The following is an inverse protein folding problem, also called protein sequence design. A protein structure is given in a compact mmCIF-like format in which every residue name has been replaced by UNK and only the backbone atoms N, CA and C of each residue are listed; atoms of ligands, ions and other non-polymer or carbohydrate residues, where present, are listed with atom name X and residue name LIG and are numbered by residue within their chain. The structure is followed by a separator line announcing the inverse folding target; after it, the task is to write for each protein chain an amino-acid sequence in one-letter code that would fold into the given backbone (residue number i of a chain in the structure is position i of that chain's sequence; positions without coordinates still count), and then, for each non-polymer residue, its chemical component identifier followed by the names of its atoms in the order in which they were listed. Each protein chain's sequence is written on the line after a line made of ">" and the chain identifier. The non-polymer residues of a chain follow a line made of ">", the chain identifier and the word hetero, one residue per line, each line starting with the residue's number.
data_IF_215975153545
#
_entry.id   IF_215975153545
#
_cell.length_a   1.000
_cell.length_b   1.000
_cell.length_c   1.000
_cell.angle_alpha   90.00
_cell.angle_beta   90.00
_cell.angle_gamma   90.00
#
_symmetry.space_group_name_H-M   'P 1'
#
loop_
_entity.id
_entity.type
_entity.pdbx_description
1 polymer ?
#
# COMPACT_ATOMS: atom_id res chain seq x y z
N UNK A 1 -31.48 -4.98 7.00
CA UNK A 1 -31.76 -4.05 7.83
C UNK A 1 -30.42 -3.41 8.54
N UNK A 2 -29.72 -2.82 7.72
CA UNK A 2 -27.98 -1.89 8.04
C UNK A 2 -29.02 -0.80 9.17
N UNK A 3 -28.09 -1.65 10.53
CA UNK A 3 -28.01 -0.87 11.75
C UNK A 3 -27.41 0.66 11.63
N UNK A 4 -28.01 1.27 11.53
CA UNK A 4 -27.06 2.64 11.47
C UNK A 4 -26.21 2.93 12.97
N UNK A 5 -24.68 2.38 13.12
CA UNK A 5 -24.15 2.55 13.92
C UNK A 5 -23.97 4.17 14.06
N UNK A 6 -23.98 5.04 15.36
CA UNK A 6 -24.15 6.33 15.55
C UNK A 6 -22.57 6.79 15.24
N UNK A 7 -22.26 7.39 14.29
CA UNK A 7 -20.45 7.82 14.11
C UNK A 7 -19.69 8.29 15.39
N UNK A 8 -18.95 8.12 15.83
CA UNK A 8 -18.52 8.31 17.32
C UNK A 8 -17.33 9.38 17.58
N UNK A 9 -17.13 10.08 18.27
CA UNK A 9 -15.53 10.65 18.33
C UNK A 9 -14.57 9.92 17.99
N UNK A 10 -14.17 8.62 18.36
CA UNK A 10 -13.55 7.35 18.07
C UNK A 10 -13.39 6.95 16.32
N UNK A 11 -14.31 7.08 15.82
CA UNK A 11 -14.79 6.60 14.59
C UNK A 11 -13.95 7.59 13.22
N UNK A 12 -14.39 8.92 13.82
CA UNK A 12 -13.68 10.16 13.46
C UNK A 12 -11.97 10.03 13.85
N UNK A 13 -11.51 10.00 14.78
CA UNK A 13 -10.23 9.56 15.00
C UNK A 13 -9.76 8.79 13.97
N UNK A 14 -10.16 7.23 14.15
CA UNK A 14 -9.68 6.19 13.21
C UNK A 14 -9.84 6.77 12.02
N UNK A 15 -10.73 7.32 11.64
CA UNK A 15 -10.41 7.82 10.03
C UNK A 15 -9.44 8.97 9.88
N UNK A 16 -9.01 9.61 10.85
CA UNK A 16 -8.02 10.49 10.35
C UNK A 16 -6.72 10.03 10.22
N UNK A 17 -6.64 8.73 11.42
CA UNK A 17 -4.82 8.14 11.62
C UNK A 17 -4.99 7.36 10.25
N UNK A 18 -5.74 6.61 9.16
CA UNK A 18 -6.15 6.11 8.89
C UNK A 18 -6.03 6.51 6.84
N UNK A 19 -6.19 7.64 6.98
CA UNK A 19 -6.14 8.85 5.85
C UNK A 19 -4.53 9.27 6.05
N UNK A 20 -3.66 9.51 7.32
CA UNK A 20 -2.60 9.70 7.52
C UNK A 20 -2.08 8.34 7.18
N UNK A 21 -2.34 7.21 6.99
CA UNK A 21 -1.47 5.63 6.98
C UNK A 21 -1.74 5.92 5.22
N UNK A 22 -2.57 6.11 4.73
CA UNK A 22 -2.63 6.17 3.40
C UNK A 22 -1.99 7.15 2.35
N UNK A 23 -1.46 8.37 2.92
CA UNK A 23 -0.57 9.32 2.30
C UNK A 23 0.68 8.88 2.59
N UNK A 24 1.26 8.07 3.59
CA UNK A 24 2.04 7.23 3.74
C UNK A 24 2.33 6.08 3.14
N UNK A 25 1.51 5.51 2.68
CA UNK A 25 1.71 4.12 1.94
C UNK A 25 1.94 4.75 0.40
N UNK A 26 1.25 5.94 0.18
CA UNK A 26 1.51 7.03 -1.61
C UNK A 26 3.43 6.87 -1.37
N UNK A 27 3.89 7.61 -0.55
CA UNK A 27 5.63 7.42 -0.77
C UNK A 27 6.19 5.95 -1.15
N UNK A 28 5.76 5.15 -0.70
CA UNK A 28 6.16 3.64 -1.15
C UNK A 28 5.68 2.64 -2.70
N UNK A 29 4.71 3.53 -3.22
CA UNK A 29 4.06 3.14 -4.09
C UNK A 29 4.89 2.39 -5.42
N UNK A 30 6.30 3.31 -6.00
CA UNK A 30 7.25 3.17 -6.80
C UNK A 30 8.38 1.71 -6.21
N UNK A 31 8.84 2.15 -4.72
CA UNK A 31 9.77 1.19 -3.91
C UNK A 31 9.45 0.04 -3.66
N UNK A 32 7.91 -0.20 -3.46
CA UNK A 32 7.25 -1.72 -3.30
C UNK A 32 6.97 -2.43 -3.94
N UNK A 33 6.92 -2.28 -4.88
CA UNK A 33 6.54 -3.37 -6.38
C UNK A 33 7.67 -4.76 -5.99
N UNK A 34 7.11 -5.67 -6.69
CA UNK A 34 5.57 -5.96 -7.09
C UNK A 34 4.82 -6.39 -5.44
N UNK A 35 5.19 -5.65 -4.36
CA UNK A 35 4.74 -6.07 -3.29
C UNK A 35 3.43 -4.69 -3.14
N UNK A 36 2.63 -4.73 -2.34
CA UNK A 36 1.37 -3.71 -2.41
C UNK A 36 2.24 -2.51 -1.14
N UNK A 37 1.89 -1.24 -1.49
CA UNK A 37 2.40 -0.40 -0.96
C UNK A 37 1.32 0.05 0.52
N UNK A 38 1.59 -0.31 1.39
CA UNK A 38 1.05 -0.28 2.58
C UNK A 38 1.83 0.94 3.39
N UNK A 39 0.93 1.67 4.20
CA UNK A 39 0.84 2.27 5.37
C UNK A 39 0.37 1.94 6.68
N UNK A 40 1.48 2.07 7.21
CA UNK A 40 0.93 2.25 8.99
C UNK A 40 1.22 2.89 9.96
N UNK A 41 0.25 3.15 10.75
CA UNK A 41 1.14 3.87 12.03
C UNK A 41 0.62 3.97 13.90
N UNK A 42 1.92 3.53 13.99
CA UNK A 42 1.71 3.21 15.74
C UNK A 42 1.43 3.68 16.64
N UNK A 43 0.48 4.13 17.03
CA UNK A 43 0.12 5.29 18.51
C UNK A 43 -0.04 4.58 20.14
N UNK A 44 1.26 4.77 20.30
CA UNK A 44 1.56 4.60 22.06
C UNK A 44 0.54 5.15 22.77
N UNK A 45 0.45 4.31 24.21
CA UNK A 45 -0.82 4.63 25.23
C UNK A 45 -0.15 6.34 25.38
N UNK A 46 1.02 6.63 25.83
CA UNK A 46 1.11 8.05 26.02
C UNK A 46 1.10 9.21 24.89
N UNK A 47 0.08 8.86 23.56
CA UNK A 47 -0.04 9.29 22.15
C UNK A 47 0.90 9.33 21.38
N UNK A 48 2.17 8.86 21.60
CA UNK A 48 3.43 9.27 20.96
C UNK A 48 2.82 8.57 19.52
N UNK A 49 3.09 9.18 18.40
CA UNK A 49 2.87 8.70 17.21
C UNK A 49 4.13 7.94 15.95
N UNK A 50 3.85 7.13 15.99
CA UNK A 50 5.31 6.76 14.63
C UNK A 50 4.41 6.13 13.24
N UNK A 51 5.35 6.45 12.40
CA UNK A 51 4.82 5.82 10.81
C UNK A 51 5.90 4.96 10.60
N UNK A 52 5.02 4.06 9.36
CA UNK A 52 5.76 3.11 8.39
C UNK A 52 5.19 3.05 7.19
N UNK A 53 5.67 2.64 5.81
CA UNK A 53 5.50 2.34 4.99
C UNK A 53 6.10 1.13 4.16
N UNK A 54 5.41 0.31 3.32
CA UNK A 54 6.64 -1.37 2.63
C UNK A 54 7.89 -0.44 2.53
N UNK A 55 8.75 -1.22 2.24
CA UNK A 55 10.44 -0.83 2.00
C UNK A 55 10.45 -1.60 0.66
N UNK A 56 11.28 -1.66 -0.06
CA UNK A 56 11.74 -2.24 -0.81
C UNK A 56 11.53 -3.93 -0.76
N UNK A 57 11.46 -4.63 -2.34
CA UNK A 57 11.32 -6.31 -1.73
C UNK A 57 12.07 -6.86 -1.33
N UNK A 58 12.31 -7.88 -0.13
CA UNK A 58 13.11 -8.19 0.61
C UNK A 58 13.01 -7.53 2.33
N UNK A 59 12.84 -5.83 2.65
CA UNK A 59 12.76 -5.39 3.28
C UNK A 59 11.26 -5.63 4.54
N UNK A 60 11.23 -4.54 5.44
CA UNK A 60 10.18 -4.66 6.50
C UNK A 60 8.97 -4.15 5.84
N UNK A 61 8.02 -4.83 5.87
CA UNK A 61 6.75 -4.27 6.05
C UNK A 61 6.26 -3.28 7.08
N UNK A 62 5.50 -2.55 6.37
CA UNK A 62 5.20 -1.00 7.25
C UNK A 62 4.57 -0.94 8.42
N UNK A 63 3.98 -2.28 8.75
CA UNK A 63 3.80 -2.32 10.70
C UNK A 63 5.49 -2.72 11.22
N UNK A 64 6.31 -3.02 10.45
CA UNK A 64 7.41 -3.33 11.10
C UNK A 64 7.95 -1.90 11.17
N UNK A 65 7.70 -1.31 9.50
CA UNK A 65 9.03 -0.28 10.23
C UNK A 65 8.39 0.47 11.04
N UNK A 66 7.23 0.88 11.35
CA UNK A 66 6.84 2.03 11.93
C UNK A 66 6.74 1.19 13.69
N UNK A 67 6.83 -0.10 13.91
CA UNK A 67 7.10 -0.49 15.58
C UNK A 67 8.77 -0.36 15.89
N UNK A 68 9.51 -0.90 14.62
CA UNK A 68 11.11 -0.15 14.62
C UNK A 68 11.18 1.44 15.32
N UNK A 69 10.59 1.95 14.57
CA UNK A 69 10.59 3.23 14.83
C UNK A 69 10.43 3.80 15.89
N UNK A 70 9.14 2.87 16.57
CA UNK A 70 8.80 3.08 17.89
C UNK A 70 9.69 2.63 19.27
N UNK A 71 10.32 1.23 18.76
CA UNK A 71 11.93 0.97 19.30
C UNK A 71 13.01 1.41 19.29
N UNK A 72 13.47 2.35 18.75
CA UNK A 72 14.33 2.91 18.24
C UNK A 72 13.90 4.09 19.04
N UNK A 73 12.97 4.90 19.30
CA UNK A 73 12.69 6.21 19.98
C UNK A 73 12.66 5.90 21.78
N UNK A 74 12.22 4.50 22.16
CA UNK A 74 12.49 3.97 23.10
C UNK A 74 11.01 3.98 24.20
N UNK A 75 10.09 4.13 22.79
CA UNK A 75 8.76 4.29 22.89
C UNK A 75 8.27 2.96 23.39
N UNK A 76 7.25 2.23 24.37
CA UNK A 76 6.47 0.82 24.56
C UNK A 76 5.28 0.89 23.57
N UNK A 77 5.49 -0.57 23.27
CA UNK A 77 4.63 -1.04 21.83
C UNK A 77 3.52 -1.66 22.63
N UNK A 78 3.52 -2.27 23.95
CA UNK A 78 2.51 -2.77 24.65
C UNK A 78 1.57 -1.96 25.04
N UNK A 79 -0.01 -2.15 24.68
CA UNK A 79 -1.08 -1.31 24.71
C UNK A 79 -1.67 -0.59 23.76
N UNK A 80 -0.22 -0.19 22.41
CA UNK A 80 -0.65 0.82 21.48
C UNK A 80 -1.69 0.14 20.54
N UNK A 81 -2.00 1.23 19.66
CA UNK A 81 -2.98 1.07 18.07
C UNK A 81 -2.65 1.33 17.60
N UNK A 82 -2.53 0.33 16.59
CA UNK A 82 -1.81 0.05 14.94
C UNK A 82 -2.88 0.32 13.91
N UNK A 83 -2.34 1.05 13.51
CA UNK A 83 -3.48 1.46 11.47
C UNK A 83 -2.83 0.91 10.73
N UNK A 84 -2.96 -0.04 9.76
CA UNK A 84 -2.74 -0.24 8.95
C UNK A 84 -3.89 -0.88 7.34
N UNK A 85 -3.55 -0.23 6.18
CA UNK A 85 -3.77 0.33 5.11
C UNK A 85 -4.60 -1.36 5.00
N UNK A 86 -3.54 -2.06 4.76
CA UNK A 86 -3.81 -3.26 4.52
C UNK A 86 -4.10 -4.87 5.51
N UNK A 87 -4.47 -5.58 5.38
CA UNK A 87 -4.59 -6.67 6.53
C UNK A 87 -3.16 -7.02 6.88
N UNK A 88 -2.44 -7.24 8.40
CA UNK A 88 -1.29 -7.68 8.38
C UNK A 88 -1.09 -9.15 8.08
N UNK A 89 0.19 -9.28 7.53
CA UNK A 89 0.57 -10.94 6.76
C UNK A 89 0.49 -11.55 8.13
N UNK A 90 0.04 -13.23 7.66
CA UNK A 90 0.10 -14.31 8.60
C UNK A 90 1.01 -15.53 7.56
N UNK A 91 1.75 -15.23 7.07
CA UNK A 91 2.50 -16.14 6.73
C UNK A 91 3.94 -15.46 6.90
N UNK A 92 4.81 -16.48 6.95
CA UNK A 92 6.66 -16.12 6.79
C UNK A 92 7.21 -15.79 4.92
N UNK A 93 7.27 -14.75 4.76
CA UNK A 93 8.18 -14.74 3.81
C UNK A 93 9.27 -14.45 4.05
N UNK A 94 9.83 -13.62 3.06
CA UNK A 94 11.24 -12.86 3.56
C UNK A 94 11.38 -12.35 4.83
N UNK A 95 10.49 -11.91 5.56
CA UNK A 95 10.56 -11.72 6.88
C UNK A 95 9.23 -12.70 7.60
N UNK A 96 9.22 -12.46 8.97
CA UNK A 96 8.87 -13.16 9.76
C UNK A 96 6.90 -12.29 9.60
N UNK A 97 5.61 -13.11 10.49
CA UNK A 97 4.67 -12.43 9.57
C UNK A 97 4.45 -11.65 10.78
N UNK A 98 3.80 -10.04 10.17
CA UNK A 98 3.47 -8.99 11.21
C UNK A 98 2.59 -9.38 12.20
N UNK A 99 1.64 -10.34 12.09
CA UNK A 99 0.56 -10.46 12.62
C UNK A 99 1.17 -11.02 13.93
N UNK A 100 1.98 -11.54 13.86
CA UNK A 100 3.10 -12.58 15.07
C UNK A 100 3.78 -11.25 15.68
N UNK A 101 4.20 -10.48 14.67
CA UNK A 101 5.00 -9.09 15.23
C UNK A 101 4.03 -8.26 16.06
N UNK A 102 3.57 -8.37 15.83
CA UNK A 102 2.23 -7.40 16.49
C UNK A 102 1.68 -7.58 18.03
N UNK A 103 1.64 -9.33 18.23
CA UNK A 103 1.20 -9.97 18.98
C UNK A 103 2.40 -10.21 20.16
N UNK A 104 3.56 -10.59 19.70
CA UNK A 104 4.45 -10.10 20.53
C UNK A 104 5.05 -8.77 20.86
N UNK A 105 4.43 -7.98 20.30
CA UNK A 105 4.62 -6.94 21.07
C UNK A 105 3.31 -6.25 22.20
N UNK A 106 2.34 -7.23 21.82
CA UNK A 106 1.72 -6.83 22.87
C UNK A 106 0.83 -5.73 22.79
N UNK A 107 0.77 -5.25 21.61
CA UNK A 107 -0.57 -4.34 21.06
C UNK A 107 -2.11 -4.63 21.65
N UNK A 108 -2.67 -3.70 21.58
CA UNK A 108 -4.14 -3.75 22.27
C UNK A 108 -5.10 -3.65 21.39
N UNK A 109 -4.62 -3.14 19.87
CA UNK A 109 -5.73 -2.70 19.10
C UNK A 109 -5.03 -2.87 17.99
N UNK A 110 -5.73 -3.17 16.62
CA UNK A 110 -5.36 -2.66 14.97
C UNK A 110 -6.54 -2.87 14.33
N UNK A 111 -6.53 -1.47 13.47
CA UNK A 111 -7.42 -0.97 12.96
C UNK A 111 -6.82 -1.01 11.15
N UNK A 112 -7.82 -1.73 10.90
CA UNK A 112 -7.25 -2.01 9.15
C UNK A 112 -8.20 -1.53 7.90
N UNK A 113 -7.75 -0.81 7.18
CA UNK A 113 -8.78 -0.45 5.95
C UNK A 113 -9.15 -1.35 5.46
N UNK A 114 -8.60 -2.40 4.78
CA UNK A 114 -9.23 -3.47 4.08
C UNK A 114 -8.25 -4.70 4.16
N UNK A 115 -9.00 -5.84 4.31
CA UNK A 115 -8.66 -7.30 4.43
C UNK A 115 -8.13 -7.74 2.98
N UNK A 116 -6.93 -8.39 3.25
CA UNK A 116 -6.01 -8.66 2.00
C UNK A 116 -6.72 -9.54 0.80
N UNK A 117 -7.34 -9.53 -0.88
CA UNK A 117 -7.47 -9.70 -1.59
C UNK A 117 -6.91 -11.32 -2.24
N UNK A 118 -5.62 -11.53 -1.56
CA UNK A 118 -5.33 -12.52 -1.86
C UNK A 118 -5.79 -14.03 -1.03
N UNK A 119 -5.98 -15.06 -2.10
CA UNK A 119 -6.52 -15.92 -0.67
C UNK A 119 -5.72 -17.00 -0.03
N UNK A 120 -4.40 -16.32 0.16
CA UNK A 120 -3.20 -16.84 0.74
C UNK A 120 -3.52 -16.47 2.10
N UNK A 121 -3.81 -14.93 1.89
CA UNK A 121 -3.42 -13.94 3.44
C UNK A 121 -5.08 -13.73 3.92
N UNK A 122 -6.04 -13.45 3.01
CA UNK A 122 -7.46 -13.25 3.30
C UNK A 122 -7.96 -13.59 4.85
N UNK A 123 -7.93 -12.70 5.56
CA UNK A 123 -8.37 -12.70 7.20
C UNK A 123 -7.63 -13.37 7.95
N UNK A 124 -6.24 -14.34 7.74
CA UNK A 124 -5.90 -15.12 8.03
C UNK A 124 -5.03 -14.62 9.41
N UNK A 125 -4.98 -13.27 9.40
CA UNK A 125 -4.04 -12.33 10.14
C UNK A 125 -4.95 -11.92 11.01
N UNK A 126 -6.17 -11.38 10.50
CA UNK A 126 -6.94 -10.37 11.64
C UNK A 126 -7.41 -12.00 12.60
N UNK A 127 -7.59 -13.03 11.98
CA UNK A 127 -7.69 -14.02 13.01
C UNK A 127 -7.17 -14.31 13.82
N UNK A 128 -5.39 -14.41 13.05
CA UNK A 128 -4.29 -14.34 13.94
C UNK A 128 -4.53 -13.37 15.60
N UNK A 129 -4.55 -12.34 15.39
CA UNK A 129 -4.63 -11.27 15.98
C UNK A 129 -5.64 -11.17 17.10
N UNK A 130 -7.02 -11.83 16.68
CA UNK A 130 -8.18 -11.87 17.24
C UNK A 130 -7.76 -13.03 18.44
N UNK A 131 -7.48 -14.32 18.00
CA UNK A 131 -7.21 -14.91 18.39
C UNK A 131 -6.11 -14.71 19.93
N UNK A 132 -5.29 -14.33 19.84
CA UNK A 132 -4.29 -13.36 20.80
C UNK A 132 -5.16 -12.41 21.26
N UNK A 133 -6.29 -12.13 21.17
CA UNK A 133 -7.06 -11.18 22.36
C UNK A 133 -6.97 -9.71 21.95
N UNK A 134 -6.31 -9.47 20.92
CA UNK A 134 -6.29 -8.26 19.87
C UNK A 134 -7.77 -7.94 19.65
N UNK A 135 -7.79 -6.27 19.89
CA UNK A 135 -9.16 -5.67 19.22
C UNK A 135 -8.76 -5.61 17.54
N UNK A 136 -9.43 -5.99 16.78
CA UNK A 136 -9.28 -6.16 15.47
C UNK A 136 -10.71 -5.47 15.07
N UNK A 137 -10.74 -4.06 14.25
CA UNK A 137 -11.34 -3.11 13.74
C UNK A 137 -10.59 -2.77 11.68
N UNK A 138 -12.03 -3.55 11.56
CA UNK A 138 -11.65 -3.85 9.56
C UNK A 138 -12.90 -2.98 9.12
N UNK A 139 -12.22 -2.32 7.41
CA UNK A 139 -13.05 -1.50 6.92
C UNK A 139 -12.72 -0.05 6.58
N UNK A 140 -12.03 0.84 7.98
CA UNK A 140 -12.27 2.21 8.27
C UNK A 140 -11.33 2.88 6.62
N UNK A 141 -12.19 3.41 5.85
CA UNK A 141 -11.69 4.30 5.06
C UNK A 141 -11.50 3.11 3.64
N UNK A 142 -12.52 1.82 3.80
CA UNK A 142 -11.86 0.81 3.03
C UNK A 142 -12.36 1.20 1.42
N UNK A 143 -13.03 2.06 0.81
CA UNK A 143 -12.94 2.73 -0.21
C UNK A 143 -11.91 3.62 -0.94
N UNK A 144 -11.06 4.00 0.53
CA UNK A 144 -10.25 5.18 -0.72
C UNK A 144 -8.69 4.37 -0.15
N UNK A 145 -8.59 3.11 0.69
CA UNK A 145 -7.73 2.18 0.45
C UNK A 145 -7.69 1.04 -1.08
N UNK A 146 -9.20 0.91 -1.25
CA UNK A 146 -9.45 0.21 -2.16
C UNK A 146 -8.90 0.79 -3.82
N UNK A 147 -9.11 1.82 -3.78
CA UNK A 147 -8.68 2.84 -5.02
C UNK A 147 -7.49 2.76 -4.60
N UNK A 148 -6.87 3.43 -4.01
CA UNK A 148 -5.09 3.46 -4.14
C UNK A 148 -4.52 2.00 -4.06
N UNK A 149 -5.01 0.85 -3.94
CA UNK A 149 -4.52 -0.17 -4.31
C UNK A 149 -4.90 -0.83 -5.08
N UNK A 150 -5.86 -0.75 -6.53
CA UNK A 150 -6.60 -0.86 -7.33
C UNK A 150 -5.60 -1.87 -8.00
N UNK A 151 -4.98 -1.27 -8.90
CA UNK A 151 -3.73 -2.53 -9.55
C UNK A 151 -2.95 -3.61 -8.60
N UNK A 152 -2.90 -3.42 -7.32
CA UNK A 152 -2.57 -4.77 -6.72
C UNK A 152 -3.92 -5.82 -6.78
N UNK A 153 -5.03 -5.22 -5.99
CA UNK A 153 -6.26 -5.78 -5.89
C UNK A 153 -6.78 -6.49 -7.36
N UNK A 154 -6.71 -5.77 -8.41
CA UNK A 154 -6.77 -6.24 -9.62
C UNK A 154 -6.07 -7.59 -10.00
N UNK A 155 -4.71 -7.58 -10.18
CA UNK A 155 -4.09 -8.50 -9.93
C UNK A 155 -4.14 -9.63 -9.21
N UNK A 156 -4.25 -9.55 -8.09
CA UNK A 156 -4.65 -10.37 -6.66
C UNK A 156 -5.49 -11.31 -7.32
N UNK A 157 -7.00 -10.44 -7.94
CA UNK A 157 -8.25 -11.31 -7.41
C UNK A 157 -8.23 -11.94 -9.31
N UNK A 158 -8.05 -11.13 -10.45
CA UNK A 158 -7.99 -11.66 -11.63
C UNK A 158 -6.59 -12.31 -12.53
N UNK A 159 -5.47 -12.54 -11.52
CA UNK A 159 -4.08 -13.01 -12.39
C UNK A 159 -3.54 -11.82 -13.69
N UNK A 160 -4.63 -10.90 -13.64
CA UNK A 160 -4.19 -10.12 -15.07
C UNK A 160 -3.57 -8.87 -14.20
N UNK A 161 -2.72 -7.81 -15.30
CA UNK A 161 -1.90 -7.03 -15.24
C UNK A 161 -3.41 -6.16 -15.25
N UNK A 162 -2.99 -4.84 -14.53
CA UNK A 162 -3.75 -3.54 -14.36
C UNK A 162 -3.13 -2.80 -15.44
N UNK A 163 -4.08 -2.08 -16.40
CA UNK A 163 -3.85 -1.08 -17.63
C UNK A 163 -4.63 0.04 -17.46
N UNK A 164 -3.61 0.73 -17.35
CA UNK A 164 -4.43 2.33 -17.23
C UNK A 164 -3.89 3.26 -18.64
N UNK A 165 -4.85 3.34 -19.41
CA UNK A 165 -4.85 4.27 -20.78
C UNK A 165 -4.93 5.95 -20.09
N UNK A 166 -3.74 6.58 -20.51
CA UNK A 166 -3.51 8.03 -20.11
C UNK A 166 -3.87 8.44 -21.65
N UNK A 167 -4.33 9.37 -21.97
CA UNK A 167 -4.91 10.52 -23.37
C UNK A 167 -4.83 11.43 -22.93
N UNK A 168 -4.56 12.30 -24.19
CA UNK A 168 -4.99 13.52 -24.29
C UNK A 168 -5.81 13.80 -24.79
N UNK A 169 -6.94 14.70 -24.97
CA UNK A 169 -7.36 15.38 -26.35
C UNK A 169 -7.70 16.84 -26.20
N UNK A 170 -8.11 17.36 -27.11
CA UNK A 170 -8.54 18.98 -27.60
C UNK A 170 -9.77 18.47 -26.81
N UNK A 171 -10.52 19.55 -26.54
CA UNK A 171 -12.14 19.69 -25.99
C UNK A 171 -13.30 19.23 -27.25
N UNK A 172 -12.86 19.20 -27.85
CA UNK A 172 -13.78 17.81 -29.61
C UNK A 172 -13.04 17.15 -29.53
N UNK A 173 -12.39 16.38 -28.33
CA UNK A 173 -12.24 15.01 -28.40
C UNK A 173 -10.89 14.18 -29.60
N UNK A 174 -10.52 15.35 -29.85
CA UNK A 174 -9.34 14.58 -30.99
C UNK A 174 -7.74 14.39 -30.58
N UNK A 175 -7.22 13.30 -30.33
CA UNK A 175 -6.04 13.24 -30.31
C UNK A 175 -4.81 13.01 -31.28
N UNK A 176 -4.52 14.11 -32.28
CA UNK A 176 -3.76 14.40 -32.74
C UNK A 176 -4.24 16.02 -33.69
N UNK A 177 -3.01 16.41 -33.69
CA UNK A 177 -3.16 17.98 -34.65
C UNK A 177 -3.20 17.35 -36.03
N UNK A 178 -3.90 17.93 -36.83
CA UNK A 178 -3.91 18.10 -38.30
C UNK A 178 -2.24 18.39 -38.90
N UNK A 179 -1.95 17.59 -39.43
CA UNK A 179 -0.27 17.66 -40.04
C UNK A 179 -1.08 19.58 -41.12
N UNK A 180 -0.98 20.35 -40.76
CA UNK A 180 -1.35 21.38 -41.49
C UNK A 180 -0.99 22.65 -40.87
N UNK A 181 -1.39 23.26 -39.76
CA UNK A 181 -0.40 24.18 -38.67
C UNK A 181 0.14 24.32 -37.72
N UNK A 182 1.99 24.17 -38.26
CA UNK A 182 2.73 23.96 -37.80
C UNK A 182 3.24 25.66 -36.75
N UNK A 183 1.94 26.49 -36.82
CA UNK A 183 1.64 27.92 -36.00
C UNK A 183 1.58 27.10 -34.12
N UNK A 184 1.66 26.80 -33.74
CA UNK A 184 1.76 25.87 -31.88
C UNK A 184 2.36 25.16 -31.69
N UNK A 185 3.82 25.70 -31.47
CA UNK A 185 5.04 25.12 -30.62
C UNK A 185 4.36 25.34 -29.10
N UNK A 186 3.35 24.49 -28.51
CA UNK A 186 3.26 24.38 -27.38
C UNK A 186 4.66 23.91 -26.73
N UNK A 187 5.24 24.62 -26.04
CA UNK A 187 6.99 23.91 -25.34
C UNK A 187 6.00 22.80 -24.46
N UNK A 188 6.66 21.49 -24.97
CA UNK A 188 6.56 20.10 -24.11
C UNK A 188 6.50 20.35 -22.84
N UNK A 189 5.75 20.45 -21.86
CA UNK A 189 6.62 20.20 -20.42
C UNK A 189 7.12 18.93 -20.04
N UNK A 190 8.40 19.16 -20.36
CA UNK A 190 9.57 17.96 -20.25
C UNK A 190 9.11 17.25 -18.94
N UNK A 191 8.51 17.44 -17.79
CA UNK A 191 8.25 17.04 -16.36
C UNK A 191 7.13 16.29 -16.34
N UNK A 192 6.21 16.14 -17.20
CA UNK A 192 5.24 15.88 -16.92
C UNK A 192 4.78 14.49 -16.97
N UNK A 193 5.49 13.69 -18.37
CA UNK A 193 5.33 11.99 -18.47
C UNK A 193 6.20 11.61 -17.46
N UNK A 194 7.14 11.41 -16.81
CA UNK A 194 8.36 10.55 -16.28
C UNK A 194 7.45 9.67 -15.33
N UNK A 195 6.64 10.33 -14.67
CA UNK A 195 5.55 9.34 -13.59
C UNK A 195 5.11 8.51 -14.37
N UNK A 196 3.96 8.64 -15.03
CA UNK A 196 3.21 7.45 -15.13
C UNK A 196 3.99 6.68 -16.29
N UNK A 197 5.03 6.86 -17.12
CA UNK A 197 6.05 6.20 -17.62
C UNK A 197 6.27 4.55 -16.93
N UNK A 198 6.19 4.78 -15.91
CA UNK A 198 7.26 4.05 -14.86
C UNK A 198 6.26 2.77 -14.25
N UNK A 199 5.12 3.13 -14.82
CA UNK A 199 4.16 2.20 -14.04
C UNK A 199 4.20 0.53 -14.70
N UNK A 200 4.44 0.49 -16.07
CA UNK A 200 4.32 -0.47 -16.66
C UNK A 200 6.19 -1.77 -16.29
N UNK A 201 6.20 -2.45 -15.67
CA UNK A 201 7.38 -3.32 -15.41
C UNK A 201 7.18 -4.18 -16.41
N UNK A 202 7.75 -4.15 -17.85
CA UNK A 202 7.46 -5.67 -18.10
C UNK A 202 8.19 -7.20 -17.36
N UNK A 203 7.12 -8.37 -17.84
CA UNK A 203 7.54 -9.07 -17.10
C UNK A 203 8.99 -9.85 -17.31
N UNK A 204 9.62 -10.71 -16.53
CA UNK A 204 10.70 -10.82 -16.36
C UNK A 204 11.03 -12.23 -17.17
N UNK A 205 10.27 -12.43 -18.34
CA UNK A 205 10.66 -13.42 -19.21
C UNK A 205 10.99 -13.52 -20.19
N UNK A 206 11.65 -12.52 -20.79
CA UNK A 206 12.37 -12.47 -21.65
C UNK A 206 13.81 -11.20 -21.45
N UNK A 207 14.67 -12.30 -20.94
CA UNK A 207 15.99 -12.56 -21.66
C UNK A 207 16.74 -13.44 -22.34
N UNK A 208 16.93 -12.98 -23.34
CA UNK A 208 17.32 -14.12 -23.56
C UNK A 208 19.06 -14.32 -23.98
N UNK A 209 19.91 -14.96 -23.21
CA UNK A 209 20.93 -14.92 -23.25
C UNK A 209 22.03 -14.12 -24.47
N UNK A 210 22.77 -13.50 -23.84
CA UNK A 210 23.62 -12.81 -24.89
C UNK A 210 25.02 -13.43 -25.00
N UNK A 211 25.05 -14.24 -26.53
CA UNK A 211 26.05 -15.27 -26.91
C UNK A 211 27.65 -14.42 -26.96
N UNK A 212 28.54 -15.30 -26.28
CA UNK A 212 29.87 -14.21 -25.97
C UNK A 212 30.12 -14.33 -28.03
N UNK A 213 30.29 -13.51 -28.23
CA UNK A 213 31.31 -13.38 -29.89
C UNK A 213 32.94 -13.55 -29.13
N UNK A 214 33.46 -15.04 -29.66
CA UNK A 214 34.89 -14.84 -29.98
C UNK A 214 35.40 -14.43 -30.77
N UNK A 215 35.81 -13.40 -30.45
CA UNK A 215 36.80 -13.02 -32.06
C UNK A 215 38.72 -13.63 -31.82
N UNK A 216 38.87 -14.30 -32.55
CA UNK A 216 40.43 -14.62 -33.26
C UNK A 216 40.97 -13.36 -33.24
#
# INVERSE_FOLDING_TARGET
>A
MEQHRAYTRRDADDAALMRRAIGIAESAQLRARPNPWVGAIVVCVDGTVFEGSTSAPGGPHAEIVAMNAARDAGALLTGATVYSTLEPCSHTGRTGPCADALVEAGVSRVVVGIVDPDPKVSGKGIDRLAAAGIEVETGVLAEEVREQLAPYIHHRTTGRPFVMLKMATTLDAKTSIPRGNAGSRARRPEHACTDSGRRATPSSSERAPLRPTTRN
#
